data_IF_236038761601
#
_entry.id   IF_236038761601
#
_cell.length_a   1.000
_cell.length_b   1.000
_cell.length_c   1.000
_cell.angle_alpha   90.00
_cell.angle_beta   90.00
_cell.angle_gamma   90.00
#
_symmetry.space_group_name_H-M   'P 1'
#
loop_
_entity.id
_entity.type
_entity.pdbx_description
1 polymer ?
#
# COMPACT_ATOMS: atom_id res chain seq x y z
N UNK A 1 -23.10 -50.74 -22.63
CA UNK A 1 -23.70 -50.82 -21.42
C UNK A 1 -23.27 -51.27 -20.64
N UNK A 2 -23.73 -50.19 -19.04
CA UNK A 2 -23.58 -50.28 -17.90
C UNK A 2 -22.11 -50.07 -17.35
N UNK A 3 -22.12 -49.28 -16.38
CA UNK A 3 -21.82 -48.68 -15.02
C UNK A 3 -21.13 -49.65 -14.30
N UNK A 4 -20.47 -48.89 -13.30
CA UNK A 4 -19.52 -48.69 -11.62
C UNK A 4 -19.29 -49.64 -11.20
N UNK A 5 -18.42 -49.74 -9.75
CA UNK A 5 -18.44 -48.90 -8.87
C UNK A 5 -17.09 -50.00 -8.06
N UNK A 6 -16.52 -49.68 -6.69
CA UNK A 6 -15.83 -48.25 -6.77
C UNK A 6 -14.91 -48.08 -5.64
N UNK A 7 -14.37 -47.47 -4.96
CA UNK A 7 -13.96 -47.19 -3.52
C UNK A 7 -13.31 -48.04 -2.81
N UNK A 8 -12.01 -48.25 -2.63
CA UNK A 8 -11.59 -48.60 -0.79
C UNK A 8 -9.87 -48.71 -1.54
N UNK A 9 -9.57 -46.96 -1.09
CA UNK A 9 -7.89 -46.72 -0.93
C UNK A 9 -8.01 -44.97 -0.88
N UNK A 10 -8.15 -44.91 0.48
CA UNK A 10 -8.21 -43.50 1.00
C UNK A 10 -8.04 -43.61 2.26
N UNK A 11 -7.50 -43.73 3.36
CA UNK A 11 -7.06 -43.74 4.99
C UNK A 11 -5.82 -44.23 5.12
N UNK A 12 -4.53 -42.90 5.09
CA UNK A 12 -3.79 -43.51 5.81
C UNK A 12 -2.54 -42.15 5.52
N UNK A 13 -2.58 -40.97 4.78
CA UNK A 13 -1.15 -40.76 4.41
C UNK A 13 -1.45 -39.06 5.12
N UNK A 14 -2.47 -38.59 5.70
CA UNK A 14 -2.21 -37.09 6.42
C UNK A 14 -2.25 -37.30 7.77
N UNK A 15 -1.46 -37.85 8.41
CA UNK A 15 -1.54 -37.91 9.76
C UNK A 15 -0.02 -37.84 10.51
N UNK A 16 0.47 -36.70 9.92
CA UNK A 16 1.67 -36.90 10.55
C UNK A 16 2.36 -35.58 9.05
N UNK A 17 2.19 -34.23 9.76
CA UNK A 17 3.10 -33.22 9.37
C UNK A 17 2.27 -31.95 10.50
N UNK A 18 2.01 -31.98 11.62
CA UNK A 18 1.22 -30.95 12.51
C UNK A 18 1.88 -31.14 13.92
N UNK A 19 3.01 -30.16 13.84
CA UNK A 19 3.23 -30.22 15.44
C UNK A 19 3.42 -28.05 15.52
N UNK A 20 2.38 -27.74 16.27
CA UNK A 20 2.05 -26.57 16.61
C UNK A 20 3.38 -25.80 17.40
N UNK A 21 3.74 -24.98 17.04
CA UNK A 21 4.32 -24.18 17.64
C UNK A 21 3.27 -23.34 18.52
N UNK A 22 3.68 -23.71 19.86
CA UNK A 22 2.67 -23.30 20.84
C UNK A 22 2.66 -21.61 21.03
N UNK A 23 2.00 -20.94 20.15
CA UNK A 23 1.47 -19.37 21.08
C UNK A 23 0.43 -19.71 22.07
N UNK A 24 1.34 -18.87 22.82
CA UNK A 24 0.55 -18.60 24.24
C UNK A 24 -0.36 -17.58 24.17
N UNK A 25 -1.86 -17.98 23.73
CA UNK A 25 -2.98 -16.97 24.05
C UNK A 25 -2.77 -16.71 25.64
N UNK A 26 -2.80 -15.14 25.77
CA UNK A 26 -3.05 -14.30 26.84
C UNK A 26 -4.68 -14.55 27.08
N UNK A 27 -4.72 -14.71 28.51
CA UNK A 27 -6.40 -14.76 29.10
C UNK A 27 -7.45 -13.84 28.81
N UNK A 28 -8.54 -13.99 28.36
CA UNK A 28 -9.16 -12.98 28.15
C UNK A 28 -9.85 -11.99 29.53
N UNK A 29 -9.80 -10.25 29.24
CA UNK A 29 -10.04 -9.85 30.02
C UNK A 29 -11.37 -10.25 30.71
N UNK A 30 -11.40 -10.13 32.00
CA UNK A 30 -12.57 -10.54 32.89
C UNK A 30 -13.88 -9.70 31.90
N UNK A 31 -15.21 -10.12 32.40
CA UNK A 31 -16.45 -9.39 32.24
C UNK A 31 -16.36 -8.32 33.81
N UNK A 32 -16.81 -6.74 33.56
CA UNK A 32 -16.92 -6.19 34.19
C UNK A 32 -17.80 -6.34 35.10
N UNK A 33 -18.02 -6.20 36.31
CA UNK A 33 -19.27 -6.31 36.98
C UNK A 33 -20.82 -5.53 37.04
N UNK A 34 -21.98 -5.90 37.29
CA UNK A 34 -23.16 -5.28 37.34
C UNK A 34 -22.65 -3.89 38.01
N UNK A 35 -23.25 -2.48 37.40
CA UNK A 35 -23.69 -1.66 38.34
C UNK A 35 -24.42 -1.39 39.03
N UNK A 36 -24.72 -0.60 40.08
CA UNK A 36 -25.41 -0.47 41.09
C UNK A 36 -26.38 0.23 40.43
N UNK A 37 -27.43 0.46 41.29
CA UNK A 37 -29.32 1.03 40.75
C UNK A 37 -28.74 2.82 40.66
N UNK A 38 -30.42 3.11 39.81
CA UNK A 38 -30.18 4.22 39.28
C UNK A 38 -30.29 5.66 40.43
N UNK A 39 -29.24 6.34 40.38
CA UNK A 39 -29.59 7.71 40.71
C UNK A 39 -30.19 8.59 39.77
N UNK A 40 -31.05 9.74 40.62
CA UNK A 40 -32.02 10.94 39.34
C UNK A 40 -30.83 11.96 38.72
N UNK A 41 -30.95 12.04 37.23
CA UNK A 41 -30.10 12.97 36.67
C UNK A 41 -30.39 14.05 37.31
N UNK A 42 -29.11 15.36 37.26
CA UNK A 42 -28.95 16.48 37.56
C UNK A 42 -28.99 17.08 36.23
N UNK A 43 -29.67 18.76 36.06
CA UNK A 43 -29.77 19.24 35.26
C UNK A 43 -28.29 19.75 34.38
N UNK A 44 -29.08 20.14 33.08
CA UNK A 44 -28.05 20.22 31.90
C UNK A 44 -27.68 21.59 32.02
N UNK A 45 -26.28 21.88 31.74
CA UNK A 45 -25.82 23.49 31.55
C UNK A 45 -26.53 24.18 30.51
N UNK A 46 -26.65 25.25 30.63
CA UNK A 46 -27.40 26.33 29.39
C UNK A 46 -26.26 27.02 28.25
N UNK A 47 -27.09 27.20 27.32
CA UNK A 47 -26.33 27.48 25.96
C UNK A 47 -25.90 28.66 26.43
N UNK A 48 -24.73 29.13 25.66
CA UNK A 48 -23.86 30.63 25.42
C UNK A 48 -25.01 31.22 25.15
N UNK A 49 -25.78 32.55 25.65
CA UNK A 49 -26.48 33.66 24.71
C UNK A 49 -25.19 34.74 23.77
N UNK A 50 -26.32 35.09 22.94
CA UNK A 50 -25.54 36.16 21.69
C UNK A 50 -24.97 37.77 22.28
N UNK A 51 -23.91 38.46 21.89
CA UNK A 51 -23.64 39.24 21.83
C UNK A 51 -23.82 40.23 20.86
N UNK A 52 -24.05 41.46 20.50
CA UNK A 52 -25.10 42.09 19.40
C UNK A 52 -24.27 42.66 18.47
N UNK A 53 -24.91 42.86 17.51
CA UNK A 53 -24.90 43.66 15.88
C UNK A 53 -24.72 45.16 15.65
N UNK A 54 -23.72 45.27 14.86
CA UNK A 54 -23.34 46.63 14.11
C UNK A 54 -22.32 46.72 12.70
N UNK A 55 -22.71 47.30 11.74
CA UNK A 55 -23.57 47.85 10.62
C UNK A 55 -23.57 46.98 9.14
N UNK A 56 -24.69 47.76 8.38
CA UNK A 56 -24.66 47.03 6.93
C UNK A 56 -23.27 47.78 5.82
N UNK A 57 -23.06 46.95 5.29
CA UNK A 57 -22.76 47.33 3.68
C UNK A 57 -21.53 47.62 3.45
N UNK A 58 -20.95 47.21 2.56
CA UNK A 58 -19.66 47.51 1.59
C UNK A 58 -19.63 46.71 0.17
N UNK A 59 -19.24 46.77 -0.54
CA UNK A 59 -19.55 46.12 -2.00
C UNK A 59 -18.74 44.99 -2.33
N UNK A 60 -19.18 43.95 -2.89
CA UNK A 60 -17.84 43.24 -3.58
C UNK A 60 -17.73 43.27 -4.99
N UNK A 61 -16.90 43.22 -5.58
CA UNK A 61 -16.04 43.79 -7.06
C UNK A 61 -17.42 42.93 -8.04
N UNK A 62 -17.69 43.37 -9.23
CA UNK A 62 -18.12 42.15 -9.95
C UNK A 62 -17.30 41.95 -11.24
N UNK A 63 -17.24 40.78 -11.33
CA UNK A 63 -16.63 40.12 -12.98
C UNK A 63 -17.72 39.95 -14.05
N UNK A 64 -17.84 40.60 -15.11
CA UNK A 64 -18.63 40.45 -15.88
C UNK A 64 -18.55 38.81 -16.50
N UNK A 65 -20.40 38.84 -17.05
CA UNK A 65 -20.52 37.60 -17.70
C UNK A 65 -20.51 37.90 -19.43
N UNK A 66 -19.71 36.82 -19.85
CA UNK A 66 -20.16 36.94 -21.33
C UNK A 66 -21.21 36.20 -22.16
N UNK A 67 -21.53 37.05 -23.04
CA UNK A 67 -23.13 36.86 -23.68
C UNK A 67 -23.24 35.19 -24.47
N UNK A 68 -24.06 34.62 -24.50
CA UNK A 68 -24.21 33.42 -24.94
C UNK A 68 -24.38 33.70 -26.69
N UNK A 69 -23.61 32.43 -27.48
CA UNK A 69 -24.13 32.26 -28.51
C UNK A 69 -25.36 31.24 -28.98
N UNK A 70 -25.93 31.65 -30.18
CA UNK A 70 -26.95 30.99 -30.60
C UNK A 70 -26.38 29.41 -30.89
N UNK A 71 -27.32 28.41 -31.48
CA UNK A 71 -27.34 27.33 -31.38
C UNK A 71 -26.65 27.36 -33.02
N UNK A 72 -25.49 26.41 -33.00
CA UNK A 72 -25.06 26.55 -34.58
C UNK A 72 -25.92 24.77 -35.78
N UNK A 73 -26.31 24.79 -36.43
CA UNK A 73 -26.72 23.76 -37.12
C UNK A 73 -26.35 22.29 -36.98
N UNK A 74 -26.83 21.19 -37.45
CA UNK A 74 -26.61 19.98 -36.98
C UNK A 74 -26.23 19.57 -38.92
N UNK A 75 -24.35 18.67 -38.29
CA UNK A 75 -23.85 18.21 -39.19
C UNK A 75 -24.40 17.20 -40.14
N UNK A 76 -24.57 16.92 -41.49
CA UNK A 76 -25.09 15.89 -42.13
C UNK A 76 -24.80 14.46 -41.61
N UNK A 77 -25.49 13.53 -42.10
CA UNK A 77 -25.51 11.84 -42.13
C UNK A 77 -24.47 11.43 -42.77
N UNK A 78 -23.42 10.73 -42.43
CA UNK A 78 -22.31 10.16 -43.39
C UNK A 78 -23.03 9.07 -43.98
N UNK A 79 -22.49 8.80 -45.16
CA UNK A 79 -23.10 7.92 -46.20
C UNK A 79 -22.13 6.64 -45.86
N UNK A 80 -22.86 5.62 -46.54
CA UNK A 80 -21.64 4.17 -46.34
C UNK A 80 -20.65 4.03 -46.85
N UNK A 81 -19.53 3.74 -46.62
CA UNK A 81 -18.08 3.30 -47.18
C UNK A 81 -18.13 1.45 -47.46
N UNK A 82 -18.59 1.56 -48.56
CA UNK A 82 -18.25 0.12 -49.52
C UNK A 82 -17.27 -0.53 -48.89
N UNK A 83 -17.33 -2.15 -48.92
CA UNK A 83 -16.51 -2.97 -48.24
C UNK A 83 -15.42 -3.11 -48.88
N UNK A 84 -13.97 -2.86 -48.43
CA UNK A 84 -12.86 -3.37 -48.89
C UNK A 84 -12.24 -4.25 -47.79
N UNK A 85 -11.75 -5.57 -48.55
CA UNK A 85 -11.54 -6.76 -47.96
C UNK A 85 -10.02 -6.46 -47.14
N UNK A 86 -10.52 -6.89 -46.13
CA UNK A 86 -8.72 -7.01 -45.32
C UNK A 86 -7.85 -8.08 -46.12
N UNK A 87 -6.75 -8.03 -46.37
CA UNK A 87 -5.21 -8.47 -46.38
C UNK A 87 -5.12 -9.28 -45.42
N UNK A 88 -4.50 -10.83 -45.14
CA UNK A 88 -4.23 -11.54 -44.45
C UNK A 88 -2.97 -10.71 -43.78
N UNK A 89 -2.77 -10.89 -42.26
CA UNK A 89 -1.74 -10.53 -42.05
C UNK A 89 -1.06 -11.33 -41.53
N UNK A 90 0.15 -11.63 -42.05
CA UNK A 90 1.40 -12.99 -41.42
C UNK A 90 1.42 -13.12 -40.33
N UNK A 91 1.86 -14.22 -39.86
CA UNK A 91 2.40 -14.64 -38.65
C UNK A 91 3.35 -13.92 -37.76
N UNK A 92 3.11 -13.21 -36.88
CA UNK A 92 4.36 -12.62 -35.93
C UNK A 92 5.53 -13.22 -35.52
N UNK A 93 6.62 -12.71 -35.60
CA UNK A 93 8.13 -13.30 -35.38
C UNK A 93 7.83 -13.86 -33.80
N UNK A 94 8.60 -14.91 -33.34
CA UNK A 94 8.89 -15.04 -32.11
C UNK A 94 9.78 -14.19 -31.70
N UNK A 95 9.54 -13.31 -30.43
CA UNK A 95 10.05 -12.85 -29.49
C UNK A 95 10.89 -13.61 -28.36
N UNK A 96 12.13 -13.32 -28.43
CA UNK A 96 12.62 -14.04 -27.42
C UNK A 96 12.40 -14.29 -25.69
N UNK A 97 12.66 -15.46 -25.25
CA UNK A 97 11.59 -15.38 -23.85
C UNK A 97 12.58 -14.13 -22.79
N UNK A 98 11.33 -14.05 -21.67
CA UNK A 98 11.91 -12.79 -20.99
C UNK A 98 13.10 -13.40 -20.37
N UNK A 99 14.17 -12.24 -20.31
CA UNK A 99 15.68 -12.15 -19.13
C UNK A 99 15.33 -12.71 -17.54
N UNK A 100 15.77 -14.44 -17.69
CA UNK A 100 15.57 -14.48 -15.94
C UNK A 100 16.63 -13.20 -15.19
N UNK A 101 15.66 -12.59 -14.38
CA UNK A 101 16.78 -11.58 -13.52
C UNK A 101 16.90 -12.57 -11.95
N UNK A 102 17.89 -12.96 -12.29
CA UNK A 102 17.88 -14.38 -11.13
C UNK A 102 18.24 -13.39 -9.78
N UNK A 103 17.12 -12.95 -8.83
CA UNK A 103 17.09 -12.80 -7.54
C UNK A 103 18.54 -12.89 -6.65
N UNK A 104 19.58 -11.93 -6.93
CA UNK A 104 20.76 -12.06 -6.50
C UNK A 104 20.26 -11.50 -4.64
N UNK A 105 20.71 -12.72 -3.80
CA UNK A 105 20.32 -12.37 -2.11
C UNK A 105 21.17 -11.12 -1.94
N UNK A 106 20.62 -10.14 -1.82
CA UNK A 106 21.23 -8.60 -0.51
C UNK A 106 21.02 -9.30 0.21
N UNK A 107 22.49 -9.95 0.83
CA UNK A 107 22.64 -10.39 2.34
C UNK A 107 22.43 -9.63 3.50
N UNK A 108 21.10 -10.15 4.23
CA UNK A 108 20.72 -8.84 5.01
C UNK A 108 21.48 -8.52 6.30
N UNK A 109 22.85 -8.19 6.10
CA UNK A 109 23.19 -7.61 7.13
C UNK A 109 22.93 -6.39 7.21
N UNK A 110 22.37 -6.12 8.56
CA UNK A 110 21.93 -4.52 8.88
C UNK A 110 23.04 -3.29 9.05
N UNK A 111 22.73 -2.27 8.13
CA UNK A 111 23.79 -1.84 8.07
C UNK A 111 23.89 -0.50 9.22
N UNK A 112 24.66 -0.84 10.12
CA UNK A 112 24.93 -0.20 10.69
C UNK A 112 25.52 1.01 10.28
N UNK A 113 24.91 2.57 10.59
CA UNK A 113 24.99 3.71 9.67
C UNK A 113 26.44 3.57 10.18
N UNK A 114 27.01 4.13 9.10
CA UNK A 114 28.72 4.31 9.07
C UNK A 114 29.12 5.14 10.33
N UNK A 115 29.84 5.24 11.24
CA UNK A 115 30.67 6.02 12.16
C UNK A 115 30.60 7.75 11.64
N UNK A 116 29.82 8.73 11.46
CA UNK A 116 29.75 10.33 10.74
C UNK A 116 28.47 10.47 9.98
N UNK A 117 27.59 9.39 10.30
CA UNK A 117 26.41 9.70 8.95
C UNK A 117 25.49 11.00 9.52
N UNK A 118 25.28 11.05 10.79
CA UNK A 118 25.05 12.33 11.56
C UNK A 118 25.85 13.54 11.19
N UNK A 119 27.02 13.41 10.92
CA UNK A 119 28.45 14.82 11.11
C UNK A 119 27.91 14.95 9.24
N UNK A 120 27.73 13.99 8.62
CA UNK A 120 27.50 14.32 6.77
C UNK A 120 26.09 15.49 6.92
N UNK A 121 25.48 14.75 7.52
CA UNK A 121 24.17 15.44 7.48
C UNK A 121 23.88 17.11 7.74
N UNK A 122 24.90 17.20 9.36
CA UNK A 122 24.87 18.37 9.63
C UNK A 122 25.93 19.21 8.73
N UNK A 123 27.27 18.79 8.31
CA UNK A 123 27.90 19.23 7.03
C UNK A 123 27.25 19.53 5.75
N UNK A 124 26.00 19.27 5.80
CA UNK A 124 24.84 19.64 4.51
C UNK A 124 24.21 20.72 4.89
N UNK A 125 23.79 20.61 6.22
CA UNK A 125 23.08 21.74 6.62
C UNK A 125 23.32 22.95 6.82
N UNK A 126 24.98 22.88 7.59
CA UNK A 126 25.95 23.89 7.59
C UNK A 126 26.16 24.86 6.55
N UNK A 127 26.36 24.12 5.53
CA UNK A 127 26.38 24.80 4.22
C UNK A 127 25.60 25.92 3.94
N UNK A 128 24.39 24.70 3.57
CA UNK A 128 22.87 25.43 3.71
C UNK A 128 22.76 26.91 4.31
N UNK A 129 23.12 26.90 5.46
CA UNK A 129 22.83 27.72 6.23
C UNK A 129 23.86 29.11 6.31
N UNK A 130 24.93 29.13 5.98
CA UNK A 130 26.01 29.79 5.62
C UNK A 130 25.94 30.36 4.03
N UNK A 131 25.16 29.68 3.17
CA UNK A 131 24.99 30.09 1.61
C UNK A 131 24.20 31.34 1.58
N UNK A 132 22.48 31.04 3.33
CA UNK A 132 21.40 31.46 3.36
C UNK A 132 21.62 32.94 4.25
N UNK A 133 23.02 33.12 4.69
CA UNK A 133 23.27 33.77 5.89
C UNK A 133 22.15 33.66 7.56
N UNK A 134 21.89 32.12 7.52
CA UNK A 134 20.93 31.71 8.68
C UNK A 134 21.93 31.37 9.94
N UNK A 135 21.70 31.54 10.93
CA UNK A 135 22.32 30.88 12.66
C UNK A 135 21.63 29.72 12.79
N UNK A 136 22.15 28.75 13.16
CA UNK A 136 21.48 27.18 13.70
C UNK A 136 20.84 27.71 15.23
N UNK A 137 19.54 27.32 15.67
CA UNK A 137 19.26 27.69 16.53
C UNK A 137 20.49 26.81 17.91
N UNK A 138 20.56 27.86 19.41
CA UNK A 138 20.52 26.75 20.15
C UNK A 138 20.64 25.66 20.55
N UNK A 139 21.61 24.28 20.58
CA UNK A 139 20.74 22.91 21.60
C UNK A 139 20.08 22.83 22.16
N UNK A 140 18.59 22.49 22.25
CA UNK A 140 17.76 22.09 23.11
C UNK A 140 18.21 21.77 23.95
N UNK A 141 17.67 21.92 26.09
CA UNK A 141 18.02 21.81 26.94
C UNK A 141 17.49 20.20 27.10
N UNK A 142 18.00 19.44 28.20
CA UNK A 142 17.83 18.08 28.54
C UNK A 142 16.17 17.62 28.56
N UNK A 143 15.35 18.33 29.35
CA UNK A 143 14.26 17.98 29.28
C UNK A 143 13.31 18.33 28.09
N UNK A 144 13.78 19.46 27.06
CA UNK A 144 13.38 19.80 25.82
C UNK A 144 13.65 18.57 25.22
N UNK A 145 14.93 17.88 24.63
CA UNK A 145 15.16 17.22 24.13
C UNK A 145 14.63 15.90 24.50
N UNK A 146 14.33 15.34 25.82
CA UNK A 146 13.90 14.24 26.11
C UNK A 146 12.56 14.07 25.69
N UNK A 147 11.44 15.52 25.74
CA UNK A 147 10.02 15.38 25.28
C UNK A 147 10.12 15.54 23.85
N UNK A 148 10.82 16.24 22.98
CA UNK A 148 10.88 15.73 21.80
C UNK A 148 11.17 14.56 21.25
N UNK A 149 12.31 13.80 21.97
CA UNK A 149 12.95 12.57 20.99
C UNK A 149 11.73 11.51 21.33
N UNK A 150 11.15 11.53 22.63
CA UNK A 150 10.17 10.28 23.07
C UNK A 150 8.74 10.63 21.82
N UNK A 151 8.59 11.52 22.08
CA UNK A 151 7.26 11.94 21.06
C UNK A 151 7.35 11.49 19.35
N UNK A 152 8.48 12.00 19.23
CA UNK A 152 9.60 12.05 17.88
C UNK A 152 9.31 10.38 17.09
N UNK A 153 9.82 9.40 18.09
CA UNK A 153 10.44 8.22 17.73
C UNK A 153 9.77 7.21 18.14
N UNK A 154 8.18 7.75 19.56
CA UNK A 154 7.74 6.44 19.82
C UNK A 154 6.18 7.14 20.46
N UNK A 155 5.84 7.87 19.71
CA UNK A 155 4.76 8.69 20.05
C UNK A 155 4.11 9.11 20.97
N UNK A 156 4.84 9.15 22.18
CA UNK A 156 4.69 9.12 23.33
C UNK A 156 5.36 10.16 24.13
N UNK A 157 4.91 10.77 25.67
CA UNK A 157 5.56 11.19 26.56
C UNK A 157 6.58 10.27 27.56
N UNK A 158 7.78 10.96 27.98
CA UNK A 158 8.40 9.77 29.23
C UNK A 158 7.24 9.56 30.15
N UNK A 159 7.84 8.37 30.76
CA UNK A 159 6.88 7.84 32.02
C UNK A 159 8.04 8.95 33.23
N UNK A 160 7.52 9.03 34.77
CA UNK A 160 8.40 9.36 35.64
C UNK A 160 9.55 9.05 36.01
N UNK A 161 9.42 7.53 35.81
CA UNK A 161 10.71 6.69 36.03
C UNK A 161 12.25 7.03 34.56
N UNK A 162 11.17 7.36 33.31
CA UNK A 162 12.24 7.40 32.38
C UNK A 162 12.62 8.54 32.51
N UNK A 163 12.18 9.58 32.79
CA UNK A 163 12.48 11.27 32.84
C UNK A 163 13.72 11.11 34.19
N UNK A 164 13.52 10.32 35.37
CA UNK A 164 14.48 10.95 36.32
C UNK A 164 15.36 9.86 35.74
N UNK A 165 15.32 8.51 35.10
CA UNK A 165 16.92 8.40 34.64
C UNK A 165 17.65 8.39 33.75
N UNK A 166 17.22 9.52 32.50
CA UNK A 166 17.70 10.73 31.98
C UNK A 166 18.30 11.71 32.42
N UNK A 167 17.18 12.80 32.87
CA UNK A 167 17.78 14.29 33.85
C UNK A 167 19.00 13.68 34.88
N UNK A 168 18.81 12.52 35.98
CA UNK A 168 19.81 12.13 36.71
C UNK A 168 21.01 11.85 36.02
N UNK A 169 21.13 11.00 34.94
CA UNK A 169 22.65 11.00 34.02
C UNK A 169 23.13 11.45 33.87
N UNK A 170 24.57 11.84 34.03
CA UNK A 170 25.86 12.53 33.69
C UNK A 170 26.82 11.71 32.69
N UNK A 171 26.23 10.80 32.47
CA UNK A 171 26.29 10.23 30.85
C UNK A 171 27.07 11.27 29.69
N UNK A 172 27.91 11.16 28.88
CA UNK A 172 27.88 12.32 28.14
C UNK A 172 27.48 11.71 26.50
N UNK A 173 27.23 10.30 26.68
CA UNK A 173 26.67 9.55 25.27
C UNK A 173 25.54 9.60 25.37
N UNK A 174 24.41 10.22 26.62
CA UNK A 174 23.21 9.57 27.09
C UNK A 174 21.88 10.03 25.97
N UNK A 175 22.17 11.01 25.23
CA UNK A 175 21.53 11.32 23.92
C UNK A 175 21.30 10.19 23.05
N UNK A 176 22.45 9.99 22.91
CA UNK A 176 22.85 8.57 21.62
C UNK A 176 22.33 7.12 22.05
N UNK A 177 22.28 7.35 23.62
CA UNK A 177 21.91 5.98 24.39
C UNK A 177 20.46 5.87 24.05
N UNK A 178 19.95 7.13 24.85
CA UNK A 178 18.49 7.06 24.40
C UNK A 178 17.44 7.00 23.17
N UNK A 179 18.34 7.76 22.16
CA UNK A 179 17.98 7.35 20.72
C UNK A 179 17.71 5.94 20.51
N UNK A 180 19.15 4.95 21.06
CA UNK A 180 18.89 3.80 20.53
C UNK A 180 18.15 2.82 21.22
N UNK A 181 17.87 2.75 22.58
CA UNK A 181 17.05 2.07 23.07
C UNK A 181 15.52 2.74 22.73
N UNK A 182 15.27 4.16 22.10
CA UNK A 182 14.37 3.74 21.90
C UNK A 182 13.42 3.49 20.20
N UNK A 183 14.57 3.38 19.58
CA UNK A 183 14.84 3.04 17.97
C UNK A 183 14.59 1.17 18.24
N UNK A 184 14.85 0.97 19.35
CA UNK A 184 15.01 -0.52 19.48
C UNK A 184 13.71 -1.15 20.03
N UNK A 185 13.25 -0.01 20.44
CA UNK A 185 11.43 -0.94 20.73
C UNK A 185 9.97 -0.70 20.30
N UNK A 186 9.26 -1.73 21.15
CA UNK A 186 8.06 -1.33 20.25
C UNK A 186 7.31 -0.30 20.25
N UNK A 187 7.75 0.91 20.82
CA UNK A 187 6.92 1.83 20.53
C UNK A 187 7.63 2.59 19.23
N UNK A 188 8.93 2.63 19.25
CA UNK A 188 9.25 2.78 17.73
C UNK A 188 8.22 2.07 16.25
N UNK A 189 8.30 0.61 16.21
CA UNK A 189 7.65 -0.23 15.69
C UNK A 189 5.92 0.34 15.53
N UNK A 190 5.54 0.33 16.66
CA UNK A 190 3.82 0.74 16.54
C UNK A 190 3.72 2.32 15.87
N UNK A 191 4.43 3.30 16.74
CA UNK A 191 4.53 4.76 15.96
C UNK A 191 4.92 4.57 14.79
N UNK A 192 6.02 4.39 14.10
CA UNK A 192 6.39 4.48 12.68
C UNK A 192 5.23 3.44 11.56
N UNK A 193 4.85 2.27 12.65
CA UNK A 193 3.91 1.48 11.59
C UNK A 193 2.40 2.38 10.98
N UNK A 194 1.92 3.40 12.52
CA UNK A 194 0.81 4.57 11.86
C UNK A 194 1.33 4.97 10.44
N UNK A 195 2.53 6.02 10.49
CA UNK A 195 2.77 6.52 9.52
C UNK A 195 2.86 5.76 8.29
N UNK A 196 3.33 4.70 8.02
CA UNK A 196 3.94 4.19 7.08
C UNK A 196 2.67 2.98 6.21
N UNK A 197 2.11 2.78 7.39
CA UNK A 197 0.30 2.19 7.03
C UNK A 197 -0.79 3.63 6.40
N UNK A 198 -0.13 4.44 6.69
CA UNK A 198 -1.20 5.53 5.64
C UNK A 198 -0.72 5.99 4.74
N UNK A 199 0.64 6.38 4.54
CA UNK A 199 1.87 6.44 2.73
C UNK A 199 1.41 5.25 2.56
N UNK A 200 1.61 3.96 2.69
CA UNK A 200 1.21 2.65 2.07
C UNK A 200 0.01 2.22 1.69
N UNK A 201 -0.82 3.28 2.33
CA UNK A 201 -2.71 2.94 2.00
C UNK A 201 -3.07 1.02 2.32
N UNK A 202 -2.44 0.98 3.75
CA UNK A 202 -3.02 0.09 4.27
C UNK A 202 -4.34 0.17 5.05
N UNK A 203 -5.62 -1.03 4.58
CA UNK A 203 -7.05 -0.66 4.60
C UNK A 203 -7.20 -1.55 5.37
N UNK A 204 -7.39 -1.51 7.15
CA UNK A 204 -8.14 -2.32 7.98
C UNK A 204 -9.65 -2.42 8.00
N UNK A 205 -10.50 -1.93 7.18
CA UNK A 205 -11.69 -1.61 7.00
C UNK A 205 -12.12 -2.36 5.43
N UNK A 206 -11.33 -3.13 4.93
CA UNK A 206 -11.41 -3.75 3.90
C UNK A 206 -12.58 -4.95 3.99
N UNK A 207 -13.33 -5.09 3.28
CA UNK A 207 -14.17 -6.82 3.95
C UNK A 207 -13.55 -7.46 4.00
N UNK A 208 -13.77 -8.40 5.41
CA UNK A 208 -13.35 -9.91 5.26
C UNK A 208 -12.97 -10.82 3.89
N UNK A 209 -13.59 -10.49 3.05
CA UNK A 209 -13.26 -11.14 2.06
C UNK A 209 -11.45 -10.54 1.28
N UNK A 210 -11.06 -9.57 1.36
CA UNK A 210 -9.67 -8.68 1.00
C UNK A 210 -8.90 -9.02 2.45
N UNK A 211 -8.99 -9.93 3.01
CA UNK A 211 -8.18 -10.71 3.76
C UNK A 211 -6.50 -10.56 3.86
N UNK A 212 -5.72 -10.09 2.99
CA UNK A 212 -4.65 -9.76 2.82
C UNK A 212 -3.92 -9.14 3.70
N UNK A 213 -4.45 -8.20 4.63
CA UNK A 213 -4.27 -6.78 5.30
C UNK A 213 -2.95 -7.83 6.39
N UNK A 214 -3.36 -8.15 6.99
CA UNK A 214 -2.59 -9.03 8.13
C UNK A 214 -1.38 -9.41 7.54
N UNK A 215 -1.45 -9.79 7.01
CA UNK A 215 0.27 -10.44 6.65
C UNK A 215 1.24 -9.30 5.75
N UNK A 216 0.69 -7.98 4.97
CA UNK A 216 1.07 -6.67 4.82
C UNK A 216 1.41 -6.26 6.03
N UNK A 217 0.50 -5.86 6.59
CA UNK A 217 0.67 -5.29 8.53
C UNK A 217 2.04 -6.10 8.95
N UNK A 218 2.14 -7.42 9.02
CA UNK A 218 3.02 -8.09 9.87
C UNK A 218 4.33 -7.72 8.88
N UNK A 219 4.19 -7.99 8.01
CA UNK A 219 5.79 -7.68 6.93
C UNK A 219 5.78 -6.15 7.03
N UNK A 220 4.89 -5.01 7.35
CA UNK A 220 5.24 -3.76 7.52
C UNK A 220 5.83 -3.69 8.95
N UNK A 221 5.60 -4.10 10.22
CA UNK A 221 5.75 -3.92 11.07
C UNK A 221 6.82 -4.83 11.34
N UNK A 222 7.56 -5.79 10.80
CA UNK A 222 8.32 -6.42 10.87
C UNK A 222 9.66 -5.63 10.10
N UNK A 223 9.71 -4.99 8.93
CA UNK A 223 10.45 -4.45 7.95
C UNK A 223 10.93 -3.27 9.03
N UNK A 224 9.91 -2.64 10.17
CA UNK A 224 10.07 -1.44 11.56
C UNK A 224 11.11 -2.33 11.87
N UNK A 225 11.08 -3.17 12.43
CA UNK A 225 11.70 -3.53 13.36
C UNK A 225 12.65 -4.27 13.37
N UNK A 226 13.40 -4.75 12.53
CA UNK A 226 14.71 -5.37 11.84
C UNK A 226 15.43 -4.20 11.24
N UNK A 227 14.58 -2.90 11.70
CA UNK A 227 15.86 -2.17 10.60
C UNK A 227 15.74 -2.10 9.57
N UNK A 228 15.14 -2.57 8.41
CA UNK A 228 15.57 -2.85 7.19
C UNK A 228 15.39 -1.61 6.50
N UNK A 229 16.86 -1.75 5.31
CA UNK A 229 17.32 -0.70 4.93
C UNK A 229 16.17 -0.37 3.81
N UNK A 230 16.50 1.09 3.54
CA UNK A 230 15.32 1.52 3.05
C UNK A 230 14.99 1.39 1.51
N UNK A 231 16.61 1.00 0.56
CA UNK A 231 16.87 0.54 -0.88
C UNK A 231 16.00 -0.87 -0.96
N UNK A 232 16.42 -1.67 0.20
CA UNK A 232 15.58 -3.14 0.63
C UNK A 232 14.38 -3.13 0.44
N UNK A 233 13.77 -2.27 1.49
CA UNK A 233 12.31 -2.18 2.15
C UNK A 233 11.25 -1.70 0.93
N UNK A 234 11.88 -0.21 -0.40
CA UNK A 234 11.44 0.04 -1.18
C UNK A 234 11.54 -1.43 -2.85
N UNK A 235 12.77 -1.79 -2.81
CA UNK A 235 12.72 -3.06 -3.61
C UNK A 235 11.95 -4.43 -3.19
N UNK A 236 11.99 -4.71 -1.78
CA UNK A 236 10.54 -5.67 -1.87
C UNK A 236 9.29 -5.50 -2.38
N UNK A 237 8.55 -4.11 -1.77
CA UNK A 237 7.46 -3.64 -2.21
C UNK A 237 7.21 -3.63 -3.97
N UNK A 238 8.71 -3.18 -4.87
CA UNK A 238 8.25 -3.60 -6.05
C UNK A 238 8.31 -4.66 -6.96
N UNK A 239 9.07 -5.17 -6.45
CA UNK A 239 9.24 -6.74 -7.01
C UNK A 239 8.64 -7.57 -5.92
N UNK A 240 7.33 -7.86 -5.54
CA UNK A 240 6.62 -8.69 -4.77
C UNK A 240 6.00 -9.37 -5.48
N UNK A 241 6.06 -10.68 -5.09
CA UNK A 241 5.49 -12.04 -5.78
C UNK A 241 4.95 -12.84 -5.16
N UNK A 242 3.87 -13.68 -5.82
CA UNK A 242 3.43 -15.16 -5.67
C UNK A 242 2.23 -14.60 -4.30
N UNK A 243 2.01 -15.64 -3.45
CA UNK A 243 0.63 -15.47 -2.04
C UNK A 243 1.48 -14.69 -0.87
N UNK A 244 0.12 -14.15 -0.53
CA UNK A 244 0.96 -12.90 0.63
C UNK A 244 1.17 -13.80 1.57
N UNK A 245 1.31 -15.01 2.21
CA UNK A 245 1.67 -15.92 3.50
C UNK A 245 3.14 -16.28 2.60
N UNK A 246 3.90 -16.12 1.85
CA UNK A 246 5.18 -16.17 1.38
C UNK A 246 5.84 -14.75 1.60
N UNK A 247 5.24 -13.74 0.83
CA UNK A 247 5.57 -12.67 0.38
C UNK A 247 4.28 -11.41 1.07
N UNK A 248 4.49 -10.81 2.13
CA UNK A 248 3.50 -9.95 2.59
C UNK A 248 3.86 -8.61 2.04
N UNK A 249 5.16 -8.27 1.06
CA UNK A 249 4.70 -7.13 0.16
C UNK A 249 3.85 -7.00 -0.65
N UNK A 250 3.64 -8.08 -0.71
CA UNK A 250 2.57 -7.91 -2.44
C UNK A 250 1.24 -7.31 -2.16
N UNK A 251 0.81 -7.28 -0.58
CA UNK A 251 -0.34 -5.92 -0.34
C UNK A 251 0.08 -4.94 -0.90
N UNK A 252 1.29 -4.17 -1.25
CA UNK A 252 1.24 -2.89 -2.17
C UNK A 252 0.94 -3.23 -3.46
N UNK A 253 0.46 -4.42 -4.08
CA UNK A 253 -0.48 -4.23 -5.24
C UNK A 253 -1.54 -4.45 -5.06
N UNK A 254 -2.42 -5.63 -4.21
CA UNK A 254 -3.25 -5.98 -3.61
C UNK A 254 -4.25 -4.69 -3.44
N UNK A 255 -3.95 -3.24 -2.65
CA UNK A 255 -4.48 -2.29 -2.30
C UNK A 255 -4.75 -1.66 -3.68
N UNK A 256 -4.10 -1.50 -4.74
CA UNK A 256 -4.42 -0.60 -6.14
C UNK A 256 -5.15 -1.63 -7.10
N UNK A 257 -5.61 -3.04 -6.73
CA UNK A 257 -6.18 -4.04 -7.81
C UNK A 257 -7.20 -3.82 -8.30
N UNK A 258 -6.99 -3.81 -9.31
CA UNK A 258 -7.48 -3.14 -10.74
C UNK A 258 -7.18 -1.94 -11.21
N UNK A 259 -6.33 -0.97 -10.61
CA UNK A 259 -5.75 0.16 -10.68
C UNK A 259 -4.46 0.16 -11.29
N UNK A 260 -3.77 -0.44 -12.13
CA UNK A 260 -2.38 -0.32 -12.68
C UNK A 260 -1.62 1.70 -12.81
N UNK A 261 -2.99 2.05 -13.23
CA UNK A 261 -2.18 3.31 -13.70
C UNK A 261 -1.86 3.79 -12.48
N UNK A 262 -3.18 4.01 -11.56
CA UNK A 262 -3.06 4.82 -10.24
C UNK A 262 -1.94 3.90 -9.41
N UNK A 263 -1.76 3.00 -9.29
CA UNK A 263 -0.65 1.87 -8.60
C UNK A 263 0.82 2.88 -9.18
N UNK A 264 0.95 2.78 -10.03
CA UNK A 264 2.17 3.43 -10.19
C UNK A 264 1.96 4.96 -10.21
N UNK A 265 0.71 6.05 -10.17
CA UNK A 265 1.37 7.67 -9.74
C UNK A 265 1.17 7.67 -8.64
N UNK A 266 1.27 6.85 -7.68
CA UNK A 266 0.96 6.87 -6.26
C UNK A 266 2.11 5.99 -5.86
N UNK A 267 2.82 4.95 -6.56
CA UNK A 267 4.17 4.83 -6.32
C UNK A 267 5.81 5.63 -6.65
N UNK A 268 5.27 6.90 -7.37
CA UNK A 268 6.29 7.56 -8.07
C UNK A 268 6.07 8.79 -6.80
N UNK A 269 4.58 9.17 -6.61
CA UNK A 269 4.27 10.08 -5.07
C UNK A 269 5.24 9.55 -3.90
N UNK A 270 5.20 8.55 -3.38
CA UNK A 270 5.43 7.35 -2.45
C UNK A 270 6.92 7.56 -2.35
N UNK A 271 7.81 7.55 -3.44
CA UNK A 271 9.26 6.58 -3.29
C UNK A 271 10.03 8.10 -4.25
N UNK A 272 9.50 8.83 -4.81
CA UNK A 272 10.07 10.06 -5.58
C UNK A 272 9.48 11.61 -4.68
N UNK A 273 8.49 11.40 -4.41
CA UNK A 273 7.85 12.95 -4.01
C UNK A 273 7.32 13.41 -5.46
N UNK A 274 7.78 13.15 -6.41
CA UNK A 274 7.35 13.60 -7.53
C UNK A 274 5.47 13.45 -7.64
N UNK A 275 4.82 14.47 -8.56
CA UNK A 275 3.43 13.77 -8.97
C UNK A 275 3.05 14.17 -10.08
N UNK A 276 2.65 12.58 -10.80
CA UNK A 276 2.20 12.23 -11.88
C UNK A 276 0.58 11.92 -12.20
N UNK A 277 -0.11 12.25 -11.46
CA UNK A 277 -1.74 12.25 -11.64
C UNK A 277 -2.53 12.73 -12.45
N UNK A 278 -1.89 14.14 -12.53
CA UNK A 278 -2.11 14.91 -13.54
C UNK A 278 -2.01 14.29 -15.31
N UNK A 279 -0.84 14.10 -15.20
CA UNK A 279 0.19 13.52 -16.01
C UNK A 279 -0.72 12.20 -16.73
N UNK A 280 -1.19 11.23 -16.27
CA UNK A 280 -2.32 10.54 -16.81
C UNK A 280 -2.96 10.77 -17.85
N UNK A 281 -3.68 11.93 -18.00
CA UNK A 281 -4.48 12.88 -19.17
C UNK A 281 -4.14 13.73 -19.83
N UNK A 282 -2.93 14.44 -19.61
CA UNK A 282 -2.87 15.48 -20.46
C UNK A 282 -0.83 16.01 -19.65
N UNK A 283 -0.18 16.57 -20.36
CA UNK A 283 0.99 17.02 -19.84
C UNK A 283 0.88 17.74 -18.64
N UNK A 284 1.23 17.43 -17.48
CA UNK A 284 1.60 17.97 -16.78
C UNK A 284 1.65 19.72 -16.83
N UNK A 285 0.41 20.65 -16.02
CA UNK A 285 0.24 21.75 -16.11
C UNK A 285 1.39 22.87 -15.38
N UNK A 286 1.75 21.72 -14.30
CA UNK A 286 3.14 23.32 -13.26
C UNK A 286 4.14 22.37 -13.03
N UNK A 287 4.66 21.20 -14.37
CA UNK A 287 6.00 20.85 -14.04
C UNK A 287 6.18 19.82 -15.21
N UNK A 288 7.23 19.40 -15.65
CA UNK A 288 8.00 19.05 -16.85
C UNK A 288 7.53 17.92 -17.56
N UNK A 289 6.51 16.85 -16.68
CA UNK A 289 6.41 15.62 -17.13
C UNK A 289 4.77 15.76 -17.76
N UNK A 290 5.19 14.59 -19.10
CA UNK A 290 4.17 14.41 -19.98
C UNK A 290 3.52 13.74 -20.18
N UNK A 291 2.81 13.33 -20.72
CA UNK A 291 1.69 12.36 -20.69
C UNK A 291 2.51 11.13 -21.22
N UNK A 292 3.24 10.90 -21.98
CA UNK A 292 4.28 10.20 -22.77
C UNK A 292 4.82 9.78 -21.25
N UNK A 293 5.88 10.25 -20.81
CA UNK A 293 6.50 9.85 -19.29
C UNK A 293 5.68 9.29 -18.17
N UNK A 294 4.48 9.40 -18.31
CA UNK A 294 3.65 8.54 -17.58
C UNK A 294 3.23 7.33 -17.64
N UNK A 295 3.05 7.20 -19.39
CA UNK A 295 2.67 5.48 -19.52
C UNK A 295 4.00 4.79 -19.69
N UNK A 296 5.25 5.56 -19.95
CA UNK A 296 6.26 5.07 -19.76
C UNK A 296 7.19 4.45 -18.63
N UNK A 297 6.09 5.24 -17.50
CA UNK A 297 6.76 4.54 -15.86
C UNK A 297 5.74 3.51 -15.55
N UNK A 298 4.39 3.65 -15.98
CA UNK A 298 3.09 2.77 -15.62
C UNK A 298 3.53 1.92 -16.52
N UNK A 299 4.13 1.62 -17.46
CA UNK A 299 4.67 0.06 -18.43
C UNK A 299 5.52 -0.55 -17.33
N UNK A 300 6.32 -0.08 -16.57
CA UNK A 300 7.09 -1.17 -15.60
C UNK A 300 6.27 -1.90 -14.54
N UNK A 301 5.02 -1.80 -14.05
CA UNK A 301 3.98 -2.24 -13.60
C UNK A 301 2.73 -3.06 -14.09
N UNK A 302 2.42 -2.26 -15.00
CA UNK A 302 1.24 -2.57 -15.77
C UNK A 302 0.91 -3.87 -16.39
N UNK A 303 1.95 -4.49 -16.02
CA UNK A 303 1.72 -6.35 -15.98
C UNK A 303 1.36 -7.32 -14.70
N UNK A 304 1.52 -6.54 -13.58
CA UNK A 304 1.45 -6.96 -12.32
C UNK A 304 0.12 -6.83 -12.06
N UNK A 305 -0.43 -8.41 -12.06
CA UNK A 305 -1.66 -8.77 -11.51
C UNK A 305 -1.65 -9.09 -10.36
N UNK A 306 -2.47 -8.75 -9.07
CA UNK A 306 -3.08 -8.76 -8.23
C UNK A 306 -4.22 -9.51 -8.16
N UNK A 307 -4.42 -10.92 -8.32
CA UNK A 307 -5.10 -11.97 -8.28
C UNK A 307 -5.89 -12.69 -6.99
N UNK A 308 -6.72 -12.25 -6.40
CA UNK A 308 -7.57 -13.21 -5.34
C UNK A 308 -7.58 -15.09 -6.28
N UNK A 309 -6.40 -15.39 -5.70
CA UNK A 309 -6.21 -17.09 -6.16
C UNK A 309 -7.07 -17.72 -5.53
N UNK A 310 -7.80 -19.12 -6.28
CA UNK A 310 -8.90 -19.66 -5.71
C UNK A 310 -10.36 -19.40 -5.71
N UNK A 311 -10.72 -18.84 -7.10
CA UNK A 311 -12.19 -18.67 -7.55
C UNK A 311 -12.46 -20.49 -7.86
N UNK A 312 -11.02 -20.88 -8.62
CA UNK A 312 -10.63 -22.39 -8.75
C UNK A 312 -11.02 -23.25 -7.79
N UNK A 313 -10.33 -23.30 -6.46
CA UNK A 313 -10.40 -24.40 -5.43
C UNK A 313 -12.06 -24.42 -4.92
N UNK A 314 -12.44 -23.03 -4.47
CA UNK A 314 -13.85 -22.64 -3.92
C UNK A 314 -15.16 -23.44 -5.11
N UNK A 315 -14.67 -23.17 -6.13
CA UNK A 315 -15.42 -24.05 -7.48
C UNK A 315 -15.71 -25.10 -6.96
N UNK A 316 -14.48 -26.07 -7.09
CA UNK A 316 -14.00 -27.10 -7.32
C UNK A 316 -14.88 -27.83 -5.67
N UNK A 317 -14.75 -27.38 -4.66
CA UNK A 317 -15.10 -27.38 -3.60
C UNK A 317 -16.74 -27.65 -3.81
N UNK A 318 -17.47 -26.62 -4.09
CA UNK A 318 -18.52 -26.77 -4.47
C UNK A 318 -19.28 -27.15 -5.79
N UNK A 319 -18.72 -27.99 -6.23
CA UNK A 319 -18.81 -29.08 -7.22
C UNK A 319 -18.52 -30.31 -6.78
N UNK A 320 -18.13 -30.43 -5.50
CA UNK A 320 -17.43 -31.51 -4.86
C UNK A 320 -18.87 -31.74 -4.14
N UNK A 321 -19.37 -30.68 -3.24
CA UNK A 321 -20.28 -30.28 -2.07
C UNK A 321 -21.48 -30.89 -2.87
N UNK A 322 -21.85 -30.46 -4.43
CA UNK A 322 -22.94 -30.73 -5.71
C UNK A 322 -23.22 -32.22 -5.63
N UNK A 323 -22.07 -33.14 -6.11
CA UNK A 323 -22.10 -34.30 -5.92
C UNK A 323 -22.31 -34.95 -4.81
N UNK A 324 -22.16 -34.45 -3.58
CA UNK A 324 -22.47 -34.86 -2.17
C UNK A 324 -24.19 -35.09 -1.87
N UNK A 325 -25.04 -35.37 -2.88
CA UNK A 325 -26.22 -35.39 -2.98
C UNK A 325 -27.04 -36.66 -1.93
N UNK A 326 -26.28 -37.54 -1.87
CA UNK A 326 -26.47 -38.60 -0.87
C UNK A 326 -26.04 -38.96 0.14
N UNK A 327 -25.62 -37.73 1.22
CA UNK A 327 -24.79 -37.60 2.48
C UNK A 327 -26.36 -36.72 2.87
N UNK A 328 -25.91 -37.50 4.65
CA UNK A 328 -26.94 -37.67 5.54
C UNK A 328 -26.92 -35.99 5.90
N UNK A 329 -27.78 -35.36 7.13
CA UNK A 329 -27.88 -33.99 7.37
C UNK A 329 -26.78 -33.69 8.54
N UNK A 330 -26.41 -34.70 8.95
CA UNK A 330 -24.81 -34.63 10.07
C UNK A 330 -23.83 -34.11 8.96
N UNK A 331 -23.05 -35.13 8.14
CA UNK A 331 -22.90 -34.98 6.98
C UNK A 331 -22.40 -34.23 6.38
N UNK A 332 -23.52 -33.30 6.20
CA UNK A 332 -23.83 -31.92 5.31
C UNK A 332 -23.61 -31.10 6.12
N UNK A 333 -23.81 -31.20 7.60
CA UNK A 333 -23.17 -30.53 8.50
C UNK A 333 -21.71 -30.11 8.53
N UNK A 334 -20.69 -31.25 8.71
CA UNK A 334 -19.56 -31.47 9.47
C UNK A 334 -19.17 -30.72 7.97
N UNK A 335 -19.32 -31.11 6.60
CA UNK A 335 -18.37 -30.98 5.46
C UNK A 335 -18.82 -29.27 5.13
N UNK A 336 -20.04 -28.89 5.43
CA UNK A 336 -20.19 -27.37 5.69
C UNK A 336 -18.64 -26.61 7.00
N UNK A 337 -18.79 -27.17 8.17
CA UNK A 337 -18.45 -26.80 9.25
C UNK A 337 -16.81 -26.93 8.40
N UNK A 338 -16.25 -28.10 7.78
CA UNK A 338 -14.89 -28.20 7.14
C UNK A 338 -14.65 -27.16 6.54
N UNK A 339 -15.86 -27.00 5.34
CA UNK A 339 -15.36 -26.23 4.04
C UNK A 339 -15.74 -24.50 4.63
N UNK A 340 -16.29 -24.58 5.98
CA UNK A 340 -16.23 -23.13 5.98
C UNK A 340 -14.52 -22.36 6.70
N UNK A 341 -13.99 -23.55 7.41
CA UNK A 341 -12.83 -23.75 7.54
C UNK A 341 -11.82 -23.33 6.43
N UNK A 342 -12.40 -24.84 5.47
CA UNK A 342 -10.81 -24.01 4.33
C UNK A 342 -11.30 -22.99 3.45
N UNK A 343 -12.80 -22.74 3.59
CA UNK A 343 -12.95 -20.95 2.72
C UNK A 343 -12.28 -20.22 3.60
N UNK A 344 -12.48 -20.46 5.00
CA UNK A 344 -11.60 -19.18 5.55
C UNK A 344 -10.01 -18.85 5.29
N UNK A 345 -9.14 -20.59 4.99
CA UNK A 345 -7.85 -19.97 4.46
C UNK A 345 -7.78 -19.51 3.74
N UNK A 346 -9.17 -20.26 2.57
CA UNK A 346 -8.39 -20.04 1.13
C UNK A 346 -8.99 -18.33 0.78
N UNK A 347 -10.24 -18.11 1.42
CA UNK A 347 -10.13 -16.59 1.09
C UNK A 347 -9.16 -15.68 1.32
N UNK A 348 -8.29 -15.62 1.79
CA UNK A 348 -7.14 -14.95 1.86
C UNK A 348 -6.05 -15.07 1.39
N UNK A 349 -6.32 -16.26 0.09
CA UNK A 349 -5.13 -16.94 -1.16
C UNK A 349 -4.90 -14.69 -2.01
N UNK A 350 -4.47 -14.39 -1.69
CA UNK A 350 -4.10 -13.14 -2.83
C UNK A 350 -2.50 -13.83 -3.07
N UNK A 351 -2.60 -13.68 -4.91
CA UNK A 351 -1.85 -13.62 -5.28
C UNK A 351 -1.20 -13.01 -6.37
N UNK A 352 0.21 -12.34 -6.50
CA UNK A 352 0.36 -11.03 -7.41
C UNK A 352 1.47 -12.53 -8.43
N UNK A 353 1.13 -11.69 -9.91
CA UNK A 353 1.28 -13.13 -10.87
C UNK A 353 2.21 -11.63 -11.65
N UNK A 354 3.07 -12.07 -12.76
CA UNK A 354 3.71 -10.89 -13.54
C UNK A 354 2.29 -11.84 -14.75
N UNK A 355 2.25 -10.61 -15.89
CA UNK A 355 2.27 -11.07 -17.36
C UNK A 355 2.44 -9.87 -18.27
N UNK A 356 3.03 -10.81 -19.48
CA UNK A 356 3.42 -9.86 -19.91
C UNK A 356 2.27 -8.87 -21.16
N UNK A 357 2.09 -7.60 -20.19
CA UNK A 357 0.92 -6.74 -20.62
C UNK A 357 1.89 -5.49 -20.55
N UNK A 358 1.59 -4.47 -21.72
CA UNK A 358 1.67 -3.27 -21.78
C UNK A 358 0.57 -2.15 -21.93
N UNK A 359 0.68 -0.91 -21.61
CA UNK A 359 -0.15 -0.39 -21.19
C UNK A 359 -0.57 0.63 -22.80
N UNK A 360 -1.50 0.95 -23.00
CA UNK A 360 -2.03 1.76 -24.01
C UNK A 360 -2.39 3.04 -24.00
N UNK A 361 -1.74 3.83 -25.27
CA UNK A 361 -2.23 5.40 -24.87
C UNK A 361 -3.33 5.38 -24.98
N UNK A 362 -4.12 6.58 -24.91
CA UNK A 362 -5.68 6.57 -24.43
C UNK A 362 -6.08 6.68 -25.84
N UNK A 363 -7.20 6.61 -26.67
CA UNK A 363 -8.14 6.91 -27.76
C UNK A 363 -8.22 8.23 -27.92
N UNK A 364 -8.27 9.07 -27.32
CA UNK A 364 -8.40 10.43 -27.68
C UNK A 364 -6.67 11.42 -27.17
N UNK A 365 -5.73 10.59 -27.00
CA UNK A 365 -4.10 10.82 -27.34
C UNK A 365 -3.82 12.38 -28.13
N UNK A 366 -3.81 13.27 -27.90
CA UNK A 366 -3.61 14.87 -28.68
C UNK A 366 -1.95 15.09 -29.10
N UNK A 367 -0.99 14.26 -28.80
CA UNK A 367 0.24 14.53 -29.43
C UNK A 367 0.82 13.65 -30.28
N UNK A 368 1.97 14.84 -30.90
CA UNK A 368 2.47 13.83 -31.98
C UNK A 368 3.49 12.99 -32.20
N UNK A 369 3.86 12.58 -30.91
CA UNK A 369 5.26 11.66 -30.87
C UNK A 369 4.52 10.05 -30.83
N UNK A 370 3.08 9.86 -30.86
CA UNK A 370 2.37 8.64 -30.90
C UNK A 370 1.14 8.38 -31.07
N UNK A 371 0.77 7.54 -31.50
CA UNK A 371 -0.79 7.27 -31.99
C UNK A 371 -1.45 7.11 -31.00
N UNK A 372 -3.04 6.99 -31.19
CA UNK A 372 -3.88 6.41 -29.81
C UNK A 372 -3.89 5.40 -30.12
N UNK A 373 -4.38 4.34 -28.86
CA UNK A 373 -4.02 3.17 -28.42
C UNK A 373 -2.61 2.20 -28.61
N UNK A 374 -1.60 3.22 -29.17
CA UNK A 374 -0.38 2.83 -29.51
C UNK A 374 0.47 2.33 -27.99
N UNK A 375 0.94 1.18 -28.27
CA UNK A 375 1.55 0.27 -26.79
C UNK A 375 2.65 0.88 -26.49
N UNK A 376 3.02 1.27 -25.29
CA UNK A 376 3.55 2.15 -24.12
C UNK A 376 4.90 1.13 -23.58
N UNK A 377 6.40 1.16 -23.85
CA UNK A 377 7.31 0.22 -23.11
C UNK A 377 7.71 0.96 -22.35
N UNK A 378 7.78 0.46 -21.00
CA UNK A 378 8.92 0.59 -19.54
C UNK A 378 10.09 1.32 -20.34
N UNK A 379 10.13 2.48 -19.73
CA UNK A 379 11.57 3.62 -19.58
C UNK A 379 11.69 4.35 -18.20
N UNK A 380 12.20 4.79 -17.60
CA UNK A 380 12.01 5.77 -16.46
C UNK A 380 12.34 7.00 -16.97
N UNK A 381 11.77 7.65 -15.79
CA UNK A 381 11.91 9.47 -15.57
C UNK A 381 13.43 10.18 -15.66
N UNK A 382 14.45 9.52 -15.09
CA UNK A 382 15.61 10.00 -14.42
C UNK A 382 16.64 9.10 -15.16
N UNK A 383 18.18 9.07 -15.11
CA UNK A 383 19.46 8.35 -15.35
C UNK A 383 19.02 7.97 -17.00
N UNK A 384 20.07 6.89 -17.13
CA UNK A 384 20.01 6.43 -18.18
C UNK A 384 19.13 4.85 -18.06
N UNK A 385 18.47 4.80 -19.24
CA UNK A 385 17.38 3.74 -19.05
C UNK A 385 17.67 2.04 -19.51
N UNK A 386 17.01 1.61 -18.03
CA UNK A 386 18.10 0.27 -17.61
C UNK A 386 17.67 -1.01 -18.83
N UNK A 387 16.77 -0.50 -19.67
CA UNK A 387 16.72 -1.51 -21.01
C UNK A 387 17.92 -1.50 -22.01
N UNK A 388 19.23 -0.46 -21.65
CA UNK A 388 20.14 0.18 -23.03
C UNK A 388 21.23 -0.26 -22.35
#
# INVERSE_FOLDING_TARGET
MKILNSHLLTAALVAGLLNPLAYSADPAPAKPAAAPDKAKPAAAPAKPQSAPAEPTAAAKPKVAAAPAAKPATAPAKPTPVKDTKMAAVKPAEKVAPPVEIKPQPAAPAKPKPKVGTSQQIDAILAKAWQKNGLKPNPLASDEVFLRRVYLDVIGRIPSHEEAAKFLGSKDAAKRSKLIDELLASEGYVNHFYNLWADILRINTAAPASENIMPFYISWLRDSLRKNKPYDVFVRELLTSNGQAWDDGAVGYYVRDRGMPLDHMANTVRIFLGTRLECAQCHDHPFDTWTQMDFYHMAAFTYGVNPSGSNYGAVGEAQKLIQKAADMDNAQKADMRAAMTEITRLVRNNYEVSYRDSLPKLPHDYKYDNAKPNEVVKPRTMFGNDPSV
#
